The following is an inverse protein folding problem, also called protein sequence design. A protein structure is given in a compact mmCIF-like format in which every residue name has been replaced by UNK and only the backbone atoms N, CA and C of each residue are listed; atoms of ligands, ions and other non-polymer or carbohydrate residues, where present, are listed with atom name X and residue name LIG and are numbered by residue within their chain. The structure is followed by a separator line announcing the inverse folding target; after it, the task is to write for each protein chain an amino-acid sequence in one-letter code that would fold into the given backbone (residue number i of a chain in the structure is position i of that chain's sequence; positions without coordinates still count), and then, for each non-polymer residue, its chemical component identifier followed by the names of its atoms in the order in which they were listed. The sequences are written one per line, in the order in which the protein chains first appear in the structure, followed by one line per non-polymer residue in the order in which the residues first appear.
data_IF_480226918957
#
_entry.id   IF_480226918957
#
_cell.length_a   1.000
_cell.length_b   1.000
_cell.length_c   1.000
_cell.angle_alpha   90.00
_cell.angle_beta   90.00
_cell.angle_gamma   90.00
#
_symmetry.space_group_name_H-M   'P 1'
#
loop_
_entity.id
_entity.type
_entity.pdbx_description
1 polymer ?
#
# COMPACT_ATOMS: atom_id res chain seq x y z
N UNK A 1 51.32 -12.62 26.51
CA UNK A 1 51.60 -12.88 24.85
C UNK A 1 50.62 -13.91 24.21
N UNK A 2 49.69 -13.32 23.41
CA UNK A 2 49.13 -11.46 22.64
C UNK A 2 47.86 -11.70 22.41
N UNK A 3 47.05 -11.08 22.24
CA UNK A 3 46.85 -10.00 20.75
C UNK A 3 46.80 -10.79 19.83
N UNK A 4 45.91 -10.99 18.41
CA UNK A 4 45.35 -9.91 18.37
C UNK A 4 43.98 -10.93 16.85
N UNK A 5 42.63 -10.53 17.08
CA UNK A 5 42.61 -10.15 15.26
C UNK A 5 41.27 -11.45 15.06
N UNK A 6 39.95 -10.76 15.61
CA UNK A 6 38.71 -11.55 14.68
C UNK A 6 37.53 -10.32 14.27
N UNK A 7 37.69 -9.54 13.28
CA UNK A 7 36.36 -8.09 12.99
C UNK A 7 35.40 -8.91 12.87
N UNK A 8 33.94 -8.84 13.64
CA UNK A 8 33.18 -9.66 12.98
C UNK A 8 31.71 -8.15 12.58
N UNK A 9 31.71 -8.43 11.15
CA UNK A 9 30.95 -7.71 10.37
C UNK A 9 29.40 -7.94 10.57
N UNK A 10 28.36 -6.82 11.10
CA UNK A 10 27.47 -6.83 11.33
C UNK A 10 26.42 -7.23 10.02
N UNK A 11 25.00 -7.71 9.83
CA UNK A 11 24.05 -7.57 9.22
C UNK A 11 22.94 -7.35 10.15
N UNK A 12 21.65 -6.62 9.95
CA UNK A 12 20.64 -6.52 10.60
C UNK A 12 19.47 -7.53 10.04
N UNK A 13 18.39 -7.88 10.67
CA UNK A 13 17.32 -6.60 11.30
C UNK A 13 16.57 -7.75 12.57
N UNK A 14 16.60 -7.76 13.58
CA UNK A 14 15.89 -8.44 14.69
C UNK A 14 14.44 -7.66 14.97
N UNK A 15 13.16 -8.00 13.99
CA UNK A 15 12.06 -7.98 14.71
C UNK A 15 11.54 -8.67 15.46
N UNK A 16 11.84 -8.19 16.71
CA UNK A 16 11.22 -8.61 18.16
C UNK A 16 11.48 -7.73 19.05
N UNK A 17 11.22 -6.80 19.21
CA UNK A 17 11.62 -6.09 20.84
C UNK A 17 10.30 -5.40 20.96
N UNK A 18 9.15 -5.17 20.69
CA UNK A 18 7.40 -4.87 21.38
C UNK A 18 7.40 -4.83 22.85
N UNK A 19 8.17 -4.78 23.56
CA UNK A 19 8.22 -5.39 24.58
C UNK A 19 8.68 -4.76 26.30
N UNK A 20 9.87 -4.32 25.70
CA UNK A 20 10.72 -3.26 26.45
C UNK A 20 10.56 -1.70 26.75
N UNK A 21 9.56 -1.30 27.39
CA UNK A 21 10.03 -0.59 28.70
C UNK A 21 8.89 -0.27 29.24
N UNK A 22 7.75 -0.86 28.93
CA UNK A 22 6.54 -0.69 30.50
C UNK A 22 7.02 -1.30 31.66
N UNK A 23 7.99 -0.19 32.29
CA UNK A 23 8.65 -0.20 33.72
C UNK A 23 9.91 0.63 33.77
N UNK A 24 9.61 1.49 33.98
CA UNK A 24 10.73 2.71 34.69
C UNK A 24 9.69 3.48 36.17
N UNK A 25 9.66 2.98 36.94
CA UNK A 25 9.34 2.97 38.33
C UNK A 25 9.10 4.79 38.55
N UNK A 26 7.97 5.31 38.79
CA UNK A 26 7.77 6.93 38.78
C UNK A 26 8.60 7.66 40.15
N UNK A 27 9.51 8.26 39.10
CA UNK A 27 10.19 9.43 40.37
C UNK A 27 10.60 10.69 39.21
N UNK A 28 9.18 11.73 39.17
CA UNK A 28 9.06 13.14 38.51
C UNK A 28 8.97 12.56 37.17
N UNK A 29 7.67 12.78 36.75
CA UNK A 29 7.09 12.99 35.49
C UNK A 29 6.90 14.27 35.71
N UNK A 30 7.46 15.40 34.99
CA UNK A 30 7.22 16.75 34.40
C UNK A 30 6.13 16.49 33.06
N UNK A 31 4.96 17.51 34.07
CA UNK A 31 3.61 17.06 32.74
C UNK A 31 4.32 17.71 31.09
N UNK A 32 5.85 18.13 30.87
CA UNK A 32 6.52 18.28 29.72
C UNK A 32 6.38 17.52 28.85
N UNK A 33 7.10 16.06 29.53
CA UNK A 33 7.66 14.83 28.94
C UNK A 33 6.05 14.16 28.18
N UNK A 34 5.11 13.93 29.31
CA UNK A 34 3.91 13.57 28.29
C UNK A 34 3.19 14.24 27.27
N UNK A 35 4.07 15.37 27.39
CA UNK A 35 3.19 16.80 25.97
C UNK A 35 4.28 15.80 25.02
N UNK A 36 5.27 15.37 25.26
CA UNK A 36 6.18 15.09 23.95
C UNK A 36 6.09 13.72 23.23
N UNK A 37 5.80 12.85 24.23
CA UNK A 37 5.50 11.41 24.01
C UNK A 37 3.58 11.56 23.14
N UNK A 38 2.80 12.38 23.60
CA UNK A 38 1.90 12.41 22.59
C UNK A 38 2.05 13.57 21.31
N UNK A 39 2.89 14.48 21.26
CA UNK A 39 3.65 15.13 20.13
C UNK A 39 3.80 14.71 19.00
N UNK A 40 5.07 13.46 19.45
CA UNK A 40 5.94 12.40 18.43
C UNK A 40 4.78 11.79 18.22
N UNK A 41 3.67 11.28 18.99
CA UNK A 41 2.34 10.07 18.76
C UNK A 41 0.88 10.63 17.49
N UNK A 42 1.01 11.91 17.72
CA UNK A 42 0.26 12.61 17.26
C UNK A 42 0.62 12.79 15.84
N UNK A 43 2.22 13.24 15.31
CA UNK A 43 3.03 13.79 14.21
C UNK A 43 3.03 12.10 13.40
N UNK A 44 3.21 11.18 14.44
CA UNK A 44 3.26 9.75 13.13
C UNK A 44 1.94 9.32 13.09
N UNK A 45 0.27 9.68 13.47
CA UNK A 45 -1.02 9.68 12.84
C UNK A 45 -1.10 10.30 11.92
N UNK A 46 -0.08 11.72 11.33
CA UNK A 46 -0.49 12.31 10.21
C UNK A 46 0.15 12.00 9.11
N UNK A 47 0.62 11.01 9.08
CA UNK A 47 1.35 10.32 7.35
C UNK A 47 0.17 9.14 6.86
N UNK A 48 -0.60 9.03 7.72
CA UNK A 48 -1.60 7.99 7.45
C UNK A 48 -3.04 8.69 6.79
N UNK A 49 -3.05 10.21 7.13
CA UNK A 49 -4.73 9.96 6.86
C UNK A 49 -5.23 10.95 5.58
N UNK A 50 -4.65 10.90 4.49
CA UNK A 50 -5.27 11.74 3.22
C UNK A 50 -4.80 11.12 2.20
N UNK A 51 -5.10 9.69 1.76
CA UNK A 51 -5.29 9.28 0.66
C UNK A 51 -6.27 8.61 0.38
N UNK A 52 -7.43 8.50 1.03
CA UNK A 52 -8.63 8.43 1.42
C UNK A 52 -8.97 9.21 -0.26
N UNK A 53 -9.34 10.48 -0.41
CA UNK A 53 -9.92 11.08 -1.11
C UNK A 53 -9.67 11.23 -2.89
N UNK A 54 -8.44 10.28 -2.71
CA UNK A 54 -7.55 10.14 -3.95
C UNK A 54 -8.06 8.15 -4.64
N UNK A 55 -8.74 7.70 -3.81
CA UNK A 55 -9.02 6.30 -4.06
C UNK A 55 -10.42 6.13 -5.03
N UNK A 56 -11.11 6.85 -5.46
CA UNK A 56 -11.84 7.13 -6.70
C UNK A 56 -11.35 7.37 -8.02
N UNK A 57 -10.19 8.29 -8.00
CA UNK A 57 -8.99 8.57 -8.75
C UNK A 57 -8.59 6.85 -10.06
N UNK A 58 -8.25 6.21 -8.85
CA UNK A 58 -7.51 4.79 -9.25
C UNK A 58 -8.27 3.90 -9.59
N UNK A 59 -9.57 4.16 -9.45
CA UNK A 59 -10.61 3.34 -10.28
C UNK A 59 -11.38 4.27 -11.53
N UNK A 60 -11.29 3.36 -12.14
CA UNK A 60 -12.20 4.21 -13.11
C UNK A 60 -13.33 3.23 -14.08
N UNK A 61 -14.37 3.37 -15.16
CA UNK A 61 -15.04 2.85 -15.79
C UNK A 61 -14.25 2.19 -16.78
N UNK A 62 -15.12 1.20 -17.49
CA UNK A 62 -14.31 0.62 -18.82
C UNK A 62 -14.73 1.84 -20.08
N UNK A 63 -15.34 2.65 -19.67
CA UNK A 63 -15.65 3.76 -21.18
C UNK A 63 -14.60 4.39 -20.50
N UNK A 64 -14.09 4.85 -19.18
CA UNK A 64 -13.40 5.89 -19.01
C UNK A 64 -11.85 5.63 -19.92
N UNK A 65 -11.70 4.14 -19.02
CA UNK A 65 -10.40 3.23 -19.18
C UNK A 65 -10.05 3.25 -20.95
N UNK A 66 -11.04 3.07 -21.98
CA UNK A 66 -11.21 2.47 -23.28
C UNK A 66 -10.77 4.03 -24.16
N UNK A 67 -11.10 5.31 -23.55
CA UNK A 67 -11.10 6.71 -24.09
C UNK A 67 -9.09 6.91 -23.33
N UNK A 68 -8.83 6.69 -22.15
CA UNK A 68 -7.63 6.81 -21.83
C UNK A 68 -6.40 5.87 -22.70
N UNK A 69 -7.00 4.77 -22.92
CA UNK A 69 -5.61 3.63 -23.75
C UNK A 69 -5.84 3.54 -24.90
N UNK A 70 -7.22 4.09 -25.65
CA UNK A 70 -7.35 4.27 -26.91
C UNK A 70 -7.82 2.40 -26.85
N UNK A 71 -8.19 2.01 -26.07
CA UNK A 71 -8.78 0.22 -26.55
C UNK A 71 -9.92 0.33 -26.24
N UNK A 72 -10.86 -0.82 -27.52
CA UNK A 72 -11.84 -1.16 -27.25
C UNK A 72 -12.77 -1.48 -25.85
N UNK A 73 -13.99 -0.46 -25.26
CA UNK A 73 -14.52 -1.33 -24.33
C UNK A 73 -14.58 -2.76 -24.18
N UNK A 74 -15.28 -3.28 -24.95
CA UNK A 74 -15.13 -4.88 -25.45
C UNK A 74 -13.92 -5.77 -25.12
N UNK A 75 -13.44 -4.88 -25.50
CA UNK A 75 -11.52 -5.58 -25.28
C UNK A 75 -11.28 -5.63 -23.80
N UNK A 76 -11.38 -4.49 -23.18
CA UNK A 76 -11.12 -4.41 -21.72
C UNK A 76 -12.09 -4.89 -20.92
N UNK A 77 -13.90 -5.56 -21.05
CA UNK A 77 -14.74 -6.53 -20.73
C UNK A 77 -14.16 -7.62 -20.68
N UNK A 78 -13.88 -7.87 -21.81
CA UNK A 78 -13.32 -9.47 -22.19
C UNK A 78 -12.20 -9.96 -21.47
N UNK A 79 -11.83 -8.88 -20.91
CA UNK A 79 -9.80 -8.75 -19.88
C UNK A 79 -10.29 -9.25 -18.92
N UNK A 80 -11.49 -8.45 -18.27
CA UNK A 80 -12.20 -8.82 -16.82
C UNK A 80 -12.56 -10.24 -16.86
N UNK A 81 -13.57 -10.11 -18.13
CA UNK A 81 -14.55 -11.78 -17.49
C UNK A 81 -13.75 -12.95 -17.90
N UNK A 82 -12.58 -12.53 -18.44
CA UNK A 82 -11.97 -14.10 -19.52
C UNK A 82 -12.37 -14.46 -20.72
N UNK A 83 -11.93 -14.77 -21.79
CA UNK A 83 -12.47 -15.09 -22.96
C UNK A 83 -11.98 -16.77 -23.13
N UNK A 84 -13.26 -17.67 -23.58
CA UNK A 84 -13.19 -19.15 -24.26
C UNK A 84 -11.47 -19.49 -23.97
N UNK A 85 -11.67 -19.99 -22.75
CA UNK A 85 -10.64 -20.87 -22.12
C UNK A 85 -9.19 -20.49 -21.77
N UNK A 86 -9.33 -19.03 -21.89
CA UNK A 86 -8.24 -18.24 -21.24
C UNK A 86 -8.78 -17.94 -19.60
N UNK A 87 -8.34 -17.21 -18.79
CA UNK A 87 -8.15 -16.87 -17.57
C UNK A 87 -8.53 -14.97 -17.94
N UNK A 88 -9.24 -14.94 -16.99
CA UNK A 88 -8.94 -13.04 -16.57
C UNK A 88 -7.91 -12.60 -16.45
N UNK A 89 -7.30 -11.48 -17.57
CA UNK A 89 -5.85 -10.46 -17.13
C UNK A 89 -6.24 -10.21 -16.56
N UNK A 90 -7.42 -9.61 -15.31
CA UNK A 90 -7.36 -9.03 -14.44
C UNK A 90 -7.80 -10.22 -13.23
N UNK A 91 -7.04 -9.24 -12.03
CA UNK A 91 -7.19 -10.08 -10.94
C UNK A 91 -9.07 -9.55 -10.11
N UNK A 92 -9.49 -10.43 -9.08
CA UNK A 92 -10.86 -10.04 -8.68
C UNK A 92 -10.43 -8.47 -7.82
N UNK A 93 -9.14 -8.09 -7.27
CA UNK A 93 -8.84 -6.72 -6.68
C UNK A 93 -8.80 -5.64 -8.04
N UNK A 94 -8.42 -6.20 -8.77
CA UNK A 94 -8.51 -4.68 -10.09
C UNK A 94 -9.80 -4.51 -10.91
N UNK A 95 -10.25 -5.94 -11.26
CA UNK A 95 -11.65 -5.61 -11.92
C UNK A 95 -12.89 -6.19 -11.25
N UNK A 96 -14.00 -5.21 -10.94
CA UNK A 96 -14.91 -5.55 -10.23
C UNK A 96 -16.11 -5.29 -11.48
N UNK A 97 -17.16 -6.09 -10.96
CA UNK A 97 -18.50 -5.60 -11.76
C UNK A 97 -19.70 -4.86 -11.22
N UNK A 98 -19.97 -3.91 -11.26
CA UNK A 98 -20.73 -3.34 -10.70
C UNK A 98 -22.15 -2.82 -11.22
N UNK A 99 -23.33 -3.55 -11.40
CA UNK A 99 -24.27 -3.90 -12.22
C UNK A 99 -24.20 -4.29 -13.40
N UNK A 100 -24.49 -3.18 -14.42
CA UNK A 100 -23.66 -3.38 -16.23
C UNK A 100 -22.94 -3.03 -15.95
N UNK A 101 -21.95 -1.97 -15.70
CA UNK A 101 -20.82 -1.59 -15.77
C UNK A 101 -19.61 -2.27 -15.08
N UNK A 102 -18.18 -2.64 -15.48
CA UNK A 102 -17.05 -2.66 -14.88
C UNK A 102 -16.43 -2.02 -15.20
N UNK A 103 -15.83 -1.60 -13.39
CA UNK A 103 -14.50 -1.25 -13.00
C UNK A 103 -13.28 -1.65 -13.04
N UNK A 104 -12.32 -1.09 -13.36
CA UNK A 104 -10.84 -0.96 -13.06
C UNK A 104 -10.44 -0.18 -12.68
N UNK A 105 -9.24 -0.62 -11.73
CA UNK A 105 -8.25 -0.14 -11.34
C UNK A 105 -6.86 0.84 -12.39
N UNK A 106 -6.70 1.90 -12.23
CA UNK A 106 -5.95 2.24 -13.10
C UNK A 106 -4.37 1.35 -12.56
N UNK A 107 -3.85 1.08 -11.63
CA UNK A 107 -3.25 -0.16 -11.57
C UNK A 107 -3.22 -1.03 -12.73
N UNK A 108 -4.05 -1.98 -12.33
CA UNK A 108 -4.47 -2.86 -13.33
C UNK A 108 -4.70 -2.77 -14.56
N UNK A 109 -4.93 -1.53 -15.21
CA UNK A 109 -4.72 -1.01 -16.44
C UNK A 109 -3.18 -1.13 -16.93
N UNK A 110 -2.24 -0.27 -16.36
CA UNK A 110 -0.82 0.21 -16.31
C UNK A 110 -0.01 -1.52 -16.67
N UNK A 111 -0.49 -2.31 -15.90
CA UNK A 111 0.11 -3.46 -15.11
C UNK A 111 -0.32 -4.31 -16.71
N UNK A 112 -1.81 -4.47 -17.35
CA UNK A 112 -1.89 -5.26 -18.39
C UNK A 112 -1.72 -4.92 -19.59
N UNK A 113 -2.00 -3.08 -20.15
CA UNK A 113 -1.86 -2.28 -20.98
C UNK A 113 -1.01 -1.50 -21.37
N UNK A 114 0.18 -1.03 -20.13
CA UNK A 114 1.88 -0.31 -20.00
C UNK A 114 0.64 0.82 -19.57
N UNK A 115 1.25 1.78 -18.70
CA UNK A 115 1.53 3.13 -18.34
C UNK A 115 1.36 4.32 -20.06
N UNK A 116 0.88 5.30 -19.30
CA UNK A 116 0.18 6.45 -20.26
C UNK A 116 1.14 7.43 -20.05
#
# INVERSE_FOLDING_TARGET
MTEEGGTPTLHPLGGSFIIYHIRKSYAKINIMDFCYSIACFVDGISEGGWDVMKLIEKVMTTAEAAELWNIPVVTIKQACSGQRGYPPRFTSEECRKSGHIWLVTRAGMERVYGKI
#
